data_IF_697711387686
#
_entry.id   IF_697711387686
#
_cell.length_a   1.000
_cell.length_b   1.000
_cell.length_c   1.000
_cell.angle_alpha   90.00
_cell.angle_beta   90.00
_cell.angle_gamma   90.00
#
_symmetry.space_group_name_H-M   'P 1'
#
loop_
_entity.id
_entity.type
_entity.pdbx_description
1 polymer ?
#
# COMPACT_ATOMS: atom_id res chain seq x y z
N UNK A 1 66.10 -40.42 -9.55
CA UNK A 1 64.81 -40.18 -8.83
C UNK A 1 64.45 -38.83 -8.40
N UNK A 2 65.06 -38.28 -7.53
CA UNK A 2 65.08 -36.85 -6.88
C UNK A 2 64.06 -35.73 -8.20
N UNK A 3 64.67 -35.42 -9.63
CA UNK A 3 63.85 -34.54 -10.36
C UNK A 3 62.56 -34.74 -10.67
N UNK A 4 61.84 -36.09 -10.52
CA UNK A 4 60.53 -36.53 -10.84
C UNK A 4 59.54 -36.44 -9.53
N UNK A 5 60.47 -35.82 -8.28
CA UNK A 5 59.30 -35.71 -7.15
C UNK A 5 58.75 -34.18 -6.85
N UNK A 6 60.02 -33.08 -7.63
CA UNK A 6 59.69 -31.74 -7.42
C UNK A 6 58.62 -31.27 -8.58
N UNK A 7 58.85 -32.24 -10.01
CA UNK A 7 57.56 -32.06 -10.87
C UNK A 7 56.21 -32.08 -10.19
N UNK A 8 56.15 -33.33 -9.41
CA UNK A 8 54.66 -33.45 -8.76
C UNK A 8 54.20 -32.74 -7.80
N UNK A 9 55.11 -32.14 -7.54
CA UNK A 9 54.45 -30.90 -6.04
C UNK A 9 54.39 -30.10 -6.79
N UNK A 10 54.16 -29.26 -7.80
CA UNK A 10 53.67 -28.07 -8.81
C UNK A 10 52.76 -28.81 -9.77
N UNK A 11 51.92 -29.46 -9.69
CA UNK A 11 50.84 -30.35 -10.35
C UNK A 11 50.32 -30.14 -9.01
N UNK A 12 49.95 -29.66 -7.84
CA UNK A 12 49.06 -29.04 -6.76
C UNK A 12 48.50 -28.47 -7.00
N UNK A 13 48.09 -27.95 -7.34
CA UNK A 13 46.99 -26.87 -7.85
C UNK A 13 46.20 -26.33 -6.50
N UNK A 14 46.55 -25.48 -5.58
CA UNK A 14 46.03 -25.17 -4.57
C UNK A 14 44.53 -24.69 -4.55
N UNK A 15 43.63 -25.90 -4.87
CA UNK A 15 41.85 -26.03 -4.82
C UNK A 15 41.57 -24.73 -3.35
N UNK A 16 42.19 -24.60 -2.68
CA UNK A 16 41.88 -24.01 -1.21
C UNK A 16 41.30 -22.43 -1.85
N UNK A 17 41.71 -21.51 -2.77
CA UNK A 17 40.67 -20.54 -3.60
C UNK A 17 39.34 -20.61 -4.21
N UNK A 18 39.43 -21.78 -4.69
CA UNK A 18 38.06 -22.48 -5.41
C UNK A 18 36.62 -22.51 -5.14
N UNK A 19 36.88 -22.98 -3.55
CA UNK A 19 35.57 -23.54 -2.51
C UNK A 19 35.38 -22.69 -2.01
N UNK A 20 36.09 -21.23 -1.70
CA UNK A 20 35.58 -19.79 -0.94
C UNK A 20 34.85 -19.58 -1.91
N UNK A 21 34.96 -19.55 -3.58
CA UNK A 21 34.25 -18.48 -4.78
C UNK A 21 32.66 -19.53 -5.01
N UNK A 22 32.94 -20.64 -4.76
CA UNK A 22 31.84 -21.21 -5.74
C UNK A 22 30.35 -21.06 -4.91
N UNK A 23 30.82 -20.87 -3.12
CA UNK A 23 29.69 -20.49 -2.44
C UNK A 23 28.99 -19.62 -2.39
N UNK A 24 29.89 -18.37 -2.67
CA UNK A 24 29.60 -16.83 -2.48
C UNK A 24 28.60 -16.51 -3.50
N UNK A 25 28.37 -17.04 -4.64
CA UNK A 25 27.56 -16.85 -5.97
C UNK A 25 25.95 -17.36 -5.60
N UNK A 26 25.63 -18.54 -4.91
CA UNK A 26 24.65 -18.74 -4.42
C UNK A 26 24.43 -18.15 -3.32
N UNK A 27 25.28 -17.75 -2.07
CA UNK A 27 24.91 -16.93 -0.96
C UNK A 27 24.72 -15.66 -1.44
N UNK A 28 25.28 -15.06 -2.29
CA UNK A 28 24.81 -13.84 -2.73
C UNK A 28 23.59 -13.40 -3.39
N UNK A 29 23.26 -14.25 -4.51
CA UNK A 29 21.82 -14.73 -4.44
C UNK A 29 20.89 -14.91 -4.34
N UNK A 30 21.25 -15.86 -2.64
CA UNK A 30 20.38 -16.07 -1.62
C UNK A 30 19.79 -14.51 -1.09
N UNK A 31 20.78 -13.69 -0.83
CA UNK A 31 20.65 -12.60 -0.25
C UNK A 31 20.27 -11.13 -1.03
N UNK A 32 20.40 -11.13 -2.43
CA UNK A 32 19.60 -10.49 -3.43
C UNK A 32 18.15 -10.96 -3.09
N UNK A 33 17.84 -12.26 -3.51
CA UNK A 33 16.38 -12.50 -3.65
C UNK A 33 15.90 -11.87 -2.32
N UNK A 34 16.22 -12.54 -1.10
CA UNK A 34 15.73 -11.67 0.27
C UNK A 34 15.82 -9.98 0.06
N UNK A 35 16.67 -9.72 -0.10
CA UNK A 35 16.71 -8.19 -0.36
C UNK A 35 15.51 -7.90 -1.19
N UNK A 36 15.15 -8.04 -2.31
CA UNK A 36 14.22 -7.17 -3.48
C UNK A 36 13.06 -7.71 -2.73
N UNK A 37 12.72 -9.36 -2.19
CA UNK A 37 11.66 -9.55 -1.15
C UNK A 37 11.19 -8.44 -0.42
N UNK A 38 12.44 -8.10 0.43
CA UNK A 38 11.74 -7.12 1.46
C UNK A 38 11.30 -6.00 1.12
N UNK A 39 12.48 -5.40 0.25
CA UNK A 39 11.76 -4.16 -0.57
C UNK A 39 10.67 -4.07 -1.29
N UNK A 40 10.04 -5.24 -1.82
CA UNK A 40 9.02 -5.04 -2.70
C UNK A 40 8.15 -5.11 -1.40
N UNK A 41 8.18 -5.95 -0.31
CA UNK A 41 6.78 -6.03 1.05
C UNK A 41 6.53 -4.25 1.61
N UNK A 42 7.77 -3.97 1.64
CA UNK A 42 7.91 -2.34 2.33
C UNK A 42 7.43 -1.69 1.28
N UNK A 43 7.55 -1.40 0.25
CA UNK A 43 6.66 -0.90 -1.43
C UNK A 43 5.39 -1.24 -0.96
N UNK A 44 4.96 -1.79 -0.84
CA UNK A 44 3.62 -2.61 -0.29
C UNK A 44 2.62 -1.77 0.38
N UNK A 45 3.50 -1.49 1.84
CA UNK A 45 2.76 -0.30 2.54
C UNK A 45 2.96 1.02 2.18
N UNK A 46 3.48 1.45 1.19
CA UNK A 46 3.66 3.08 0.75
C UNK A 46 2.56 2.88 -0.17
N UNK A 47 2.52 1.75 -1.43
CA UNK A 47 1.57 1.46 -1.65
C UNK A 47 -0.06 1.73 -1.75
N UNK A 48 0.02 0.94 -0.67
CA UNK A 48 -1.27 0.84 0.18
C UNK A 48 -1.69 2.21 1.06
N UNK A 49 -0.92 3.16 1.84
CA UNK A 49 -1.03 4.42 2.07
C UNK A 49 -1.24 5.50 0.77
N UNK A 50 -0.72 5.68 0.00
CA UNK A 50 -1.07 6.09 -1.27
C UNK A 50 -2.40 6.30 -1.34
N UNK A 51 -2.67 4.75 -1.76
CA UNK A 51 -4.15 4.52 -2.49
C UNK A 51 -5.41 4.75 -1.26
N UNK A 52 -5.32 4.37 -0.09
CA UNK A 52 -6.17 5.02 1.28
C UNK A 52 -6.54 6.56 1.48
N UNK A 53 -5.48 7.55 0.55
CA UNK A 53 -5.02 8.83 0.59
C UNK A 53 -5.94 9.14 -0.40
N UNK A 54 -5.90 8.56 -1.64
CA UNK A 54 -6.60 8.82 -2.64
C UNK A 54 -8.13 8.90 -2.76
N UNK A 55 -7.89 7.40 -1.85
CA UNK A 55 -9.58 7.16 -1.47
C UNK A 55 -10.11 7.77 -0.50
N UNK A 56 -9.96 8.22 0.06
CA UNK A 56 -10.44 8.90 1.47
C UNK A 56 -10.84 10.93 0.49
N UNK A 57 -10.03 11.48 0.04
CA UNK A 57 -9.98 12.47 -0.78
C UNK A 57 -11.12 12.23 -1.49
N UNK A 58 -11.40 11.18 -2.54
CA UNK A 58 -12.32 11.32 -3.44
C UNK A 58 -13.55 10.60 -3.19
N UNK A 59 -13.96 10.04 -1.76
CA UNK A 59 -14.45 9.67 -1.13
C UNK A 59 -15.52 10.90 -0.44
N UNK A 60 -14.52 12.12 0.23
CA UNK A 60 -15.43 13.17 0.66
C UNK A 60 -15.36 14.01 -0.50
N UNK A 61 -14.75 13.93 -1.58
CA UNK A 61 -14.85 15.02 -2.95
C UNK A 61 -16.63 14.58 -3.40
N UNK A 62 -16.51 13.65 -3.73
CA UNK A 62 -17.78 12.52 -4.33
C UNK A 62 -18.96 13.21 -3.09
N UNK A 63 -19.12 12.80 -1.99
CA UNK A 63 -19.68 12.72 -1.14
C UNK A 63 -20.02 14.59 -1.19
N UNK A 64 -19.33 15.62 -1.54
CA UNK A 64 -19.70 17.35 -0.82
C UNK A 64 -19.91 17.32 -2.35
N UNK A 65 -19.97 16.78 -3.78
CA UNK A 65 -20.33 16.92 -4.61
C UNK A 65 -21.45 16.67 -5.25
N UNK A 66 -22.11 15.51 -4.53
CA UNK A 66 -23.45 14.55 -4.50
C UNK A 66 -24.94 15.32 -4.46
N UNK A 67 -25.98 14.65 -5.34
CA UNK A 67 -27.11 15.47 -5.29
C UNK A 67 -27.88 15.73 -3.97
N UNK A 68 -27.98 14.49 -3.40
CA UNK A 68 -28.74 14.70 -2.20
C UNK A 68 -28.19 13.47 -1.16
N UNK A 69 -28.24 13.76 -0.10
CA UNK A 69 -27.29 12.89 1.21
C UNK A 69 -27.65 10.80 0.79
N UNK A 70 -28.46 10.88 0.58
CA UNK A 70 -28.78 9.24 0.08
C UNK A 70 -28.22 8.82 -0.96
N UNK A 71 -27.69 9.95 -2.23
CA UNK A 71 -26.95 9.54 -2.95
C UNK A 71 -25.40 10.09 -2.46
N UNK A 72 -25.63 10.14 -2.34
CA UNK A 72 -23.06 11.15 -1.09
C UNK A 72 -23.00 9.98 -0.88
N UNK A 73 -23.67 9.32 0.44
CA UNK A 73 -23.32 8.11 0.97
C UNK A 73 -22.58 6.98 0.02
N UNK A 74 -23.87 6.37 -1.16
CA UNK A 74 -23.28 5.24 -1.64
C UNK A 74 -22.20 6.07 -2.80
N UNK A 75 -22.46 7.00 -3.47
CA UNK A 75 -21.59 7.14 -4.66
C UNK A 75 -20.06 7.52 -3.80
N UNK A 76 -20.04 7.81 -2.65
CA UNK A 76 -18.66 7.89 -2.27
C UNK A 76 -18.16 7.29 -1.66
N UNK A 77 -18.87 6.22 -0.93
CA UNK A 77 -17.98 4.67 -1.22
C UNK A 77 -17.88 4.17 -2.71
N UNK A 78 -18.56 4.21 -3.56
CA UNK A 78 -18.65 3.62 -5.05
C UNK A 78 -16.90 4.68 -5.15
N UNK A 79 -16.94 5.94 -5.11
CA UNK A 79 -15.70 6.33 -5.69
C UNK A 79 -14.39 6.00 -4.45
N UNK A 80 -14.58 5.92 -3.43
CA UNK A 80 -13.56 5.71 -2.71
C UNK A 80 -13.10 3.87 -3.11
N UNK A 81 -13.83 2.69 -3.34
CA UNK A 81 -13.43 1.22 -3.69
C UNK A 81 -12.95 1.73 -5.58
N UNK A 82 -12.93 2.63 -5.89
CA UNK A 82 -12.85 3.20 -7.16
C UNK A 82 -11.31 3.26 -7.50
N UNK A 83 -11.22 4.71 -6.47
CA UNK A 83 -9.40 5.17 -5.99
C UNK A 83 -8.78 3.62 -5.96
N UNK A 84 -9.49 2.73 -4.89
CA UNK A 84 -8.38 1.29 -4.50
C UNK A 84 -8.27 0.36 -5.39
N UNK A 85 -8.62 0.50 -6.54
CA UNK A 85 -8.69 -0.52 -7.62
C UNK A 85 -7.86 -1.19 -8.21
N UNK A 86 -6.22 -0.47 -7.90
CA UNK A 86 -4.56 -1.01 -7.70
C UNK A 86 -4.54 -2.21 -6.36
N UNK A 87 -5.22 -2.03 -5.79
CA UNK A 87 -4.30 -3.09 -4.53
C UNK A 87 -5.61 -4.24 -4.81
N UNK A 88 -4.34 -5.55 -5.04
CA UNK A 88 -4.64 -6.77 -4.88
C UNK A 88 -5.45 -7.68 -3.58
N UNK A 89 -6.83 -7.90 -3.34
CA UNK A 89 -7.04 -9.04 -3.46
C UNK A 89 -7.78 -8.75 -1.81
N UNK A 90 -9.28 -8.93 -1.87
CA UNK A 90 -9.74 -9.42 -0.82
C UNK A 90 -9.57 -8.96 0.80
N UNK A 91 -8.85 -7.61 0.88
CA UNK A 91 -9.00 -6.64 2.04
C UNK A 91 -10.49 -6.43 2.73
N UNK A 92 -10.50 -6.23 3.71
CA UNK A 92 -11.57 -5.79 4.58
C UNK A 92 -11.25 -4.28 4.78
N UNK A 93 -12.46 -3.71 3.50
CA UNK A 93 -12.59 -1.98 3.60
C UNK A 93 -13.10 -1.82 4.64
N UNK A 94 -12.52 -1.00 5.42
CA UNK A 94 -13.49 0.27 6.80
C UNK A 94 -13.53 1.33 6.13
N UNK A 95 -14.65 1.72 5.49
CA UNK A 95 -14.85 3.16 5.60
C UNK A 95 -15.56 4.04 6.00
N UNK A 96 -15.66 4.81 6.60
CA UNK A 96 -16.09 5.97 7.72
C UNK A 96 -16.52 7.21 7.07
N UNK A 97 -17.50 7.63 6.76
CA UNK A 97 -17.90 9.25 6.72
C UNK A 97 -18.29 9.96 7.82
N UNK A 98 -18.24 10.77 7.81
CA UNK A 98 -18.75 11.71 9.37
C UNK A 98 -19.12 13.07 8.65
N UNK A 99 -20.12 13.54 9.05
CA UNK A 99 -20.54 14.94 8.65
C UNK A 99 -20.91 15.86 9.98
N UNK A 100 -20.53 16.88 9.79
CA UNK A 100 -20.56 17.61 11.26
C UNK A 100 -21.74 18.35 10.08
N UNK A 101 -23.00 18.77 11.28
CA UNK A 101 -23.99 19.60 10.96
C UNK A 101 -24.95 18.62 10.05
N UNK A 102 -24.50 17.57 9.45
CA UNK A 102 -25.54 17.12 8.53
C UNK A 102 -25.28 17.31 6.84
N UNK A 103 -26.48 16.76 5.61
CA UNK A 103 -25.90 17.07 4.56
C UNK A 103 -26.44 18.46 4.31
N UNK A 104 -25.61 19.76 4.41
CA UNK A 104 -26.48 20.85 4.34
C UNK A 104 -24.73 22.14 3.77
N UNK A 105 -25.13 23.17 3.42
CA UNK A 105 -24.35 23.80 3.01
C UNK A 105 -23.34 24.30 4.23
N UNK A 106 -21.69 24.64 3.58
CA UNK A 106 -20.64 24.83 4.91
C UNK A 106 -20.42 23.33 5.71
N UNK A 107 -21.37 22.42 5.82
CA UNK A 107 -20.85 21.68 6.57
C UNK A 107 -19.41 20.68 6.30
N UNK A 108 -18.76 20.24 7.32
CA UNK A 108 -17.53 19.72 7.00
C UNK A 108 -18.15 18.35 7.22
N UNK A 109 -17.31 17.95 5.98
CA UNK A 109 -17.62 16.43 5.73
C UNK A 109 -16.33 15.75 5.75
N UNK A 110 -16.10 14.42 7.18
CA UNK A 110 -14.39 13.89 7.09
C UNK A 110 -14.46 12.47 6.45
N UNK A 111 -14.13 12.12 5.56
CA UNK A 111 -13.93 10.66 5.15
C UNK A 111 -12.62 10.16 5.81
N UNK A 112 -12.84 9.02 6.04
CA UNK A 112 -11.68 7.66 6.67
C UNK A 112 -11.81 6.71 5.93
N UNK A 113 -10.72 6.04 5.72
CA UNK A 113 -10.44 5.05 4.92
C UNK A 113 -9.53 4.01 5.67
N UNK A 114 -9.93 2.82 5.84
CA UNK A 114 -8.83 2.10 6.49
C UNK A 114 -8.59 0.86 5.88
N UNK A 115 -7.78 -0.03 5.39
CA UNK A 115 -7.30 -1.07 4.95
C UNK A 115 -6.44 -2.18 5.82
N UNK A 116 -6.45 -3.33 5.58
CA UNK A 116 -5.58 -4.21 6.73
C UNK A 116 -4.61 -4.64 5.40
N UNK A 117 -2.89 -4.50 5.29
CA UNK A 117 -2.35 -5.26 4.60
C UNK A 117 -1.75 -6.15 5.25
N UNK A 118 -1.39 -7.48 4.47
CA UNK A 118 -0.52 -8.60 4.95
C UNK A 118 0.93 -8.18 5.40
N UNK A 119 1.56 -8.44 6.54
CA UNK A 119 3.00 -8.33 6.70
C UNK A 119 4.17 -8.86 5.60
N UNK A 120 3.32 -9.78 5.01
CA UNK A 120 4.57 -10.54 4.00
C UNK A 120 3.75 -11.37 2.63
N UNK A 121 3.42 -10.73 1.74
CA UNK A 121 3.12 -11.05 0.50
C UNK A 121 4.44 -12.10 -0.42
N UNK A 122 4.17 -13.17 -0.41
CA UNK A 122 5.12 -14.04 -0.84
C UNK A 122 4.37 -14.47 -2.43
N UNK A 123 5.17 -14.13 -3.70
CA UNK A 123 4.62 -14.58 -5.32
C UNK A 123 4.08 -15.52 -4.84
N UNK A 124 2.71 -16.15 -5.65
CA UNK A 124 1.98 -17.24 -5.76
C UNK A 124 1.37 -18.36 -4.28
N UNK A 125 1.97 -17.96 -3.67
CA UNK A 125 2.04 -18.66 -2.33
C UNK A 125 0.52 -17.26 -1.18
N UNK A 126 0.68 -16.37 -1.32
CA UNK A 126 0.06 -15.12 -0.47
C UNK A 126 0.35 -14.60 0.53
N UNK A 127 -0.62 -14.12 0.99
CA UNK A 127 -0.05 -13.01 2.57
C UNK A 127 0.42 -14.33 3.54
N UNK A 128 1.18 -14.33 4.67
CA UNK A 128 1.22 -14.38 5.64
C UNK A 128 1.81 -13.75 6.70
N UNK A 129 1.15 -13.83 7.61
CA UNK A 129 1.63 -13.32 9.04
C UNK A 129 0.51 -12.13 9.49
N UNK A 130 0.84 -11.33 10.35
CA UNK A 130 -0.40 -10.53 10.95
C UNK A 130 -0.57 -9.38 10.23
N UNK A 131 -1.73 -8.81 9.84
CA UNK A 131 -1.83 -7.62 9.28
C UNK A 131 -1.71 -6.18 9.75
N UNK A 132 -1.18 -5.34 8.58
CA UNK A 132 -1.38 -4.09 9.55
C UNK A 132 -1.96 -3.28 9.03
N UNK A 133 -2.45 -2.10 9.90
CA UNK A 133 -3.66 -1.30 9.28
C UNK A 133 -3.30 -0.15 8.77
N UNK A 134 -3.29 0.06 7.53
CA UNK A 134 -2.95 1.62 6.59
C UNK A 134 -4.75 2.38 6.40
N UNK A 135 -4.38 3.32 7.49
CA UNK A 135 -5.58 4.24 7.56
C UNK A 135 -5.36 5.62 6.87
N UNK A 136 -6.01 6.55 6.26
CA UNK A 136 -5.94 8.01 5.85
C UNK A 136 -7.29 8.69 6.12
N UNK A 137 -7.62 9.73 6.24
CA UNK A 137 -8.39 10.82 6.62
C UNK A 137 -8.19 12.23 6.28
N UNK A 138 -9.48 12.40 4.78
CA UNK A 138 -9.68 13.68 4.29
C UNK A 138 -10.58 14.34 4.76
N UNK A 139 -10.67 15.75 4.91
CA UNK A 139 -11.79 16.52 5.25
C UNK A 139 -12.29 17.34 4.12
N UNK A 140 -13.42 17.86 3.77
CA UNK A 140 -13.52 19.08 2.68
C UNK A 140 -15.33 19.35 2.90
N UNK A 141 -15.59 20.64 2.60
CA UNK A 141 -16.41 21.48 3.05
C UNK A 141 -17.88 21.39 1.60
N UNK A 142 -18.83 20.88 2.67
CA UNK A 142 -20.09 21.33 1.09
C UNK A 142 -20.43 22.67 0.94
N UNK A 143 -20.11 22.81 -0.73
CA UNK A 143 -20.46 24.06 -1.60
C UNK A 143 -21.45 25.29 -0.89
N UNK A 144 -20.88 26.41 -0.91
CA UNK A 144 -21.59 27.22 0.23
C UNK A 144 -22.84 27.83 -0.82
N UNK A 145 -22.31 27.73 -1.90
CA UNK A 145 -23.13 28.30 -3.43
C UNK A 145 -23.97 27.53 -4.10
N UNK A 146 -23.82 26.10 -3.53
CA UNK A 146 -24.41 24.79 -4.44
C UNK A 146 -25.84 24.71 -3.64
N UNK A 147 -27.25 25.16 -5.21
CA UNK A 147 -28.44 25.07 -4.84
C UNK A 147 -28.81 23.76 -5.18
N UNK A 148 -30.41 23.53 -4.31
CA UNK A 148 -31.35 22.90 -3.70
C UNK A 148 -30.60 22.50 -2.08
N UNK A 149 -29.65 22.61 -1.56
CA UNK A 149 -29.50 22.06 -0.26
C UNK A 149 -29.59 23.15 0.82
N UNK A 150 -29.82 22.55 1.87
CA UNK A 150 -30.49 23.25 3.34
C UNK A 150 -29.51 24.00 4.09
N UNK A 151 -29.63 25.23 4.45
CA UNK A 151 -28.47 26.18 5.67
C UNK A 151 -28.36 27.24 4.68
N UNK A 152 -28.02 28.55 5.43
CA UNK A 152 -27.52 29.74 4.79
C UNK A 152 -25.63 29.37 4.38
N UNK A 153 -25.48 30.30 3.34
CA UNK A 153 -24.30 30.53 2.71
C UNK A 153 -23.37 30.73 3.89
N UNK A 154 -22.88 30.92 5.27
CA UNK A 154 -22.38 31.35 6.10
C UNK A 154 -21.40 30.21 6.36
N UNK A 155 -20.12 29.95 6.46
CA UNK A 155 -19.44 29.19 6.90
C UNK A 155 -18.46 29.35 8.09
N UNK A 156 -18.65 30.74 8.70
CA UNK A 156 -18.17 30.77 10.22
C UNK A 156 -16.71 32.30 9.44
#
# INVERSE_FOLDING_TARGET
MTALRERLAGLRHDDRGQVAGIEVLPFGFLIFVVGVLLLANAWAVVDAKLAVTAAAREAARTYVEAPDESTAATSSHAAALDALTGQRGGETLDLRISVDGGFRRCALVTAQVRVDVPAVGLPFIGGFGRTFEVAATHSEIVDPYRSGLPGEADCG
#
